data_IF_636206419109
#
_entry.id   IF_636206419109
#
_cell.length_a   1.000
_cell.length_b   1.000
_cell.length_c   1.000
_cell.angle_alpha   90.00
_cell.angle_beta   90.00
_cell.angle_gamma   90.00
#
_symmetry.space_group_name_H-M   'P 1'
#
loop_
_entity.id
_entity.type
_entity.pdbx_description
1 polymer ?
#
# COMPACT_ATOMS: atom_id res chain seq x y z
N UNK A 1 28.50 24.41 -21.95
CA UNK A 1 28.07 22.75 -22.32
C UNK A 1 27.11 22.55 -21.26
N UNK A 2 26.42 22.50 -22.18
CA UNK A 2 24.83 21.43 -21.69
C UNK A 2 25.36 20.24 -22.11
N UNK A 3 23.92 19.06 -21.42
CA UNK A 3 23.03 19.06 -21.76
C UNK A 3 21.78 18.81 -21.27
N UNK A 4 20.56 19.00 -21.52
CA UNK A 4 19.06 19.35 -20.66
C UNK A 4 18.31 18.03 -20.40
N UNK A 5 17.50 18.49 -19.46
CA UNK A 5 16.51 17.48 -19.35
C UNK A 5 14.82 18.45 -19.40
N UNK A 6 14.70 18.13 -21.15
CA UNK A 6 12.77 18.41 -20.92
C UNK A 6 12.08 16.97 -20.51
N UNK A 7 10.65 17.49 -20.30
CA UNK A 7 9.92 16.97 -20.00
C UNK A 7 9.15 16.95 -18.25
N UNK A 8 8.11 17.18 -18.24
CA UNK A 8 7.00 17.57 -18.90
C UNK A 8 5.39 17.65 -18.16
N UNK A 9 5.33 18.16 -17.06
CA UNK A 9 4.57 18.61 -16.52
C UNK A 9 2.91 18.35 -17.32
N UNK A 10 2.57 17.31 -17.03
CA UNK A 10 1.29 16.67 -17.42
C UNK A 10 0.55 16.92 -15.80
N UNK A 11 -0.19 18.30 -16.13
CA UNK A 11 -1.09 18.41 -14.93
C UNK A 11 -2.39 17.76 -15.78
N UNK A 12 -3.22 16.61 -15.15
CA UNK A 12 -4.50 16.12 -15.50
C UNK A 12 -5.65 16.48 -14.79
N UNK A 13 -6.46 17.40 -15.08
CA UNK A 13 -7.82 17.74 -13.87
C UNK A 13 -8.78 16.46 -14.57
N UNK A 14 -8.69 15.69 -13.32
CA UNK A 14 -9.70 14.43 -13.69
C UNK A 14 -11.12 15.41 -14.12
N UNK A 15 -11.59 15.22 -15.14
CA UNK A 15 -13.18 15.09 -15.59
C UNK A 15 -13.69 14.23 -15.22
N UNK A 16 -14.60 14.49 -14.22
CA UNK A 16 -15.40 12.92 -13.78
C UNK A 16 -16.05 12.48 -14.90
N UNK A 17 -16.06 11.44 -14.78
CA UNK A 17 -17.46 10.55 -15.87
C UNK A 17 -17.84 9.45 -14.90
N UNK A 18 -18.79 9.80 -14.49
CA UNK A 18 -19.57 8.73 -13.60
C UNK A 18 -20.98 8.51 -14.71
N UNK A 19 -20.60 7.59 -15.33
CA UNK A 19 -21.98 7.60 -16.38
C UNK A 19 -21.57 7.25 -17.95
N UNK A 20 -21.28 6.12 -18.37
CA UNK A 20 -21.68 5.43 -19.48
C UNK A 20 -21.08 3.73 -19.24
N UNK A 21 -21.66 2.79 -19.63
CA UNK A 21 -21.02 1.76 -20.26
C UNK A 21 -21.17 2.02 -21.42
N UNK A 22 -19.87 0.44 -22.37
CA UNK A 22 -19.10 -0.08 -21.86
C UNK A 22 -18.08 0.10 -21.72
N UNK A 23 -16.87 0.15 -20.62
CA UNK A 23 -15.50 0.33 -20.34
C UNK A 23 -14.79 -0.27 -21.41
N UNK A 24 -14.47 -0.04 -22.40
CA UNK A 24 -13.54 -0.37 -23.45
C UNK A 24 -11.90 -0.02 -22.49
N UNK A 25 -11.52 -1.20 -22.47
CA UNK A 25 -10.23 -1.20 -21.79
C UNK A 25 -8.69 0.11 -22.46
N UNK A 26 -9.02 1.27 -21.45
CA UNK A 26 -8.06 2.11 -21.34
C UNK A 26 -6.79 1.67 -20.57
N UNK A 27 -5.48 1.14 -21.21
CA UNK A 27 -4.32 0.95 -20.83
C UNK A 27 -3.96 2.05 -19.65
N UNK A 28 -4.32 3.12 -19.91
CA UNK A 28 -3.91 4.36 -19.93
C UNK A 28 -4.89 5.22 -18.42
N UNK A 29 -5.45 4.82 -17.47
CA UNK A 29 -6.20 5.54 -16.48
C UNK A 29 -6.17 4.31 -15.05
N UNK A 30 -5.19 4.06 -15.16
CA UNK A 30 -4.65 3.76 -13.61
C UNK A 30 -4.30 4.58 -13.01
N UNK A 31 -5.00 4.30 -11.72
CA UNK A 31 -4.70 5.22 -10.20
C UNK A 31 -2.80 4.95 -9.93
N UNK A 32 -1.69 6.04 -9.53
CA UNK A 32 -0.77 5.89 -9.19
C UNK A 32 -0.31 5.02 -8.15
N UNK A 33 -1.77 4.44 -7.48
CA UNK A 33 -1.34 3.30 -6.54
C UNK A 33 -1.81 2.10 -7.08
N UNK A 34 -2.14 1.37 -8.00
CA UNK A 34 -2.82 0.06 -8.70
C UNK A 34 -1.31 -0.84 -9.63
N UNK A 35 -0.07 0.18 -9.88
CA UNK A 35 0.63 -0.57 -10.63
C UNK A 35 0.28 -0.81 -12.39
N UNK A 36 0.50 -1.44 -13.16
CA UNK A 36 0.32 -2.38 -13.81
C UNK A 36 0.16 -3.65 -13.20
N UNK A 37 -0.37 -4.36 -12.91
CA UNK A 37 -0.71 -5.33 -11.73
C UNK A 37 -0.89 -6.52 -13.11
N UNK A 38 -0.48 -7.55 -12.94
CA UNK A 38 -1.56 -8.75 -13.80
C UNK A 38 -2.76 -8.91 -12.91
N UNK A 39 -3.71 -9.15 -14.00
CA UNK A 39 -5.23 -9.70 -13.27
C UNK A 39 -5.32 -10.81 -12.60
N UNK A 40 -4.27 -11.36 -12.48
CA UNK A 40 -4.67 -13.28 -12.27
C UNK A 40 -4.42 -13.36 -10.64
N UNK A 41 -4.68 -12.41 -10.08
CA UNK A 41 -4.78 -12.84 -8.78
C UNK A 41 -5.99 -12.47 -8.04
N UNK A 42 -7.06 -10.83 -9.34
CA UNK A 42 -8.06 -10.38 -8.80
C UNK A 42 -9.11 -10.96 -9.11
N UNK A 43 -10.25 -10.42 -8.50
CA UNK A 43 -11.93 -10.96 -8.66
C UNK A 43 -12.14 -9.47 -9.90
N UNK A 44 -12.16 -10.07 -10.81
CA UNK A 44 -12.49 -9.09 -12.11
C UNK A 44 -13.62 -8.80 -12.16
N UNK A 45 -14.67 -9.68 -11.40
CA UNK A 45 -16.01 -9.10 -11.58
C UNK A 45 -16.30 -8.08 -10.66
N UNK A 46 -15.66 -8.12 -9.62
CA UNK A 46 -15.65 -6.80 -8.14
C UNK A 46 -14.47 -5.09 -9.29
N UNK A 47 -14.09 -5.46 -10.37
CA UNK A 47 -13.48 -4.27 -10.26
C UNK A 47 -14.04 -2.58 -10.53
N UNK A 48 -15.45 -3.19 -10.80
CA UNK A 48 -16.55 -1.78 -10.81
C UNK A 48 -16.76 -1.00 -9.21
N UNK A 49 -16.97 -1.89 -8.66
CA UNK A 49 -16.55 -1.82 -6.62
C UNK A 49 -15.52 -1.26 -6.64
N UNK A 50 -14.41 -1.80 -6.92
CA UNK A 50 -12.88 -1.00 -6.44
C UNK A 50 -12.90 0.57 -7.06
N UNK A 51 -13.37 0.64 -8.49
CA UNK A 51 -13.31 1.57 -9.23
C UNK A 51 -13.71 2.71 -8.92
N UNK A 52 -15.51 2.27 -8.64
CA UNK A 52 -16.59 3.10 -7.93
C UNK A 52 -15.94 3.90 -6.40
N UNK A 53 -15.30 3.68 -5.69
CA UNK A 53 -14.44 3.84 -4.27
C UNK A 53 -13.45 4.00 -4.16
N UNK A 54 -12.65 4.16 -5.25
CA UNK A 54 -11.17 4.50 -5.31
C UNK A 54 -10.68 5.73 -6.30
N UNK A 55 -10.00 6.62 -6.05
CA UNK A 55 -9.79 7.29 -4.99
C UNK A 55 -10.72 7.68 -4.08
N UNK A 56 -10.51 7.75 -2.63
CA UNK A 56 -11.72 7.96 -1.55
C UNK A 56 -11.52 9.49 -1.40
N UNK A 57 -10.09 10.25 -2.11
CA UNK A 57 -10.24 11.80 -2.36
C UNK A 57 -8.71 11.77 -1.03
N UNK A 58 -8.43 12.53 -1.25
CA UNK A 58 -6.95 12.88 -0.73
C UNK A 58 -6.56 14.69 -0.84
N UNK A 59 -5.88 14.89 0.46
CA UNK A 59 -6.06 17.02 0.14
C UNK A 59 -4.43 17.27 -0.28
N UNK A 60 -4.64 18.10 -1.03
CA UNK A 60 -3.63 18.43 -1.94
C UNK A 60 -2.28 19.05 -1.03
N UNK A 61 -2.57 19.11 0.34
CA UNK A 61 -1.49 19.40 1.67
C UNK A 61 -0.80 17.70 1.85
N UNK A 62 -1.66 16.74 1.50
CA UNK A 62 -1.15 15.48 1.44
C UNK A 62 -0.35 15.60 0.25
N UNK A 63 -0.52 15.64 -0.73
CA UNK A 63 0.32 15.15 -2.16
C UNK A 63 1.62 16.55 -1.77
N UNK A 64 1.63 17.48 -1.46
CA UNK A 64 2.64 18.65 -0.98
C UNK A 64 3.49 17.77 -0.35
N UNK A 65 3.15 16.78 0.79
CA UNK A 65 3.52 16.65 2.34
C UNK A 65 4.94 15.32 1.63
N UNK A 66 4.14 14.24 0.65
CA UNK A 66 4.77 13.52 0.02
C UNK A 66 5.82 13.91 -1.08
N UNK A 67 5.69 15.02 -1.55
CA UNK A 67 6.62 15.89 -2.59
C UNK A 67 7.63 16.35 -1.76
N UNK A 68 7.43 16.57 -0.99
CA UNK A 68 9.12 16.88 -0.02
C UNK A 68 10.15 16.66 -0.52
N UNK A 69 11.97 16.90 -1.07
CA UNK A 69 12.81 16.94 -1.23
C UNK A 69 13.29 16.24 -0.27
N UNK A 70 13.15 16.82 1.35
CA UNK A 70 13.48 16.19 2.47
C UNK A 70 12.44 16.00 3.28
N UNK A 71 11.70 14.78 3.60
CA UNK A 71 10.61 14.26 4.03
C UNK A 71 11.14 14.66 5.77
N UNK A 72 10.58 15.18 6.48
CA UNK A 72 10.37 15.03 8.06
C UNK A 72 10.75 13.93 8.99
N UNK A 73 11.59 13.38 9.63
CA UNK A 73 11.70 12.48 10.40
C UNK A 73 11.09 12.26 11.55
N UNK A 74 10.41 10.92 11.10
CA UNK A 74 9.60 10.33 12.38
C UNK A 74 10.28 9.36 13.09
N UNK A 75 10.89 9.99 14.47
CA UNK A 75 11.25 8.96 15.21
C UNK A 75 10.38 7.63 15.82
N UNK A 76 10.76 6.28 15.95
CA UNK A 76 10.52 5.05 16.15
C UNK A 76 10.76 5.07 17.78
N UNK A 77 11.31 6.03 18.48
CA UNK A 77 12.28 5.42 19.90
C UNK A 77 11.07 5.45 20.73
N UNK A 78 9.84 6.55 20.65
CA UNK A 78 8.64 6.12 21.75
C UNK A 78 7.53 5.37 21.73
N UNK A 79 7.86 4.57 20.50
CA UNK A 79 6.53 3.80 19.75
C UNK A 79 6.89 2.40 20.87
N UNK A 80 5.98 1.79 21.84
CA UNK A 80 6.05 0.89 22.10
C UNK A 80 5.30 -0.44 21.75
N UNK A 81 4.49 -0.47 20.62
CA UNK A 81 3.40 -1.42 19.76
C UNK A 81 4.56 -2.41 19.34
N UNK A 82 3.76 -3.56 19.34
CA UNK A 82 4.11 -4.35 18.80
C UNK A 82 3.62 -4.41 17.51
N UNK A 83 4.53 -4.13 16.58
CA UNK A 83 4.16 -4.99 15.17
C UNK A 83 4.85 -5.97 14.26
N UNK A 84 3.59 -6.52 13.70
CA UNK A 84 3.90 -7.07 12.44
C UNK A 84 3.99 -7.05 10.95
N UNK A 85 5.28 -7.31 10.14
CA UNK A 85 5.11 -6.76 8.96
C UNK A 85 5.11 -7.85 8.07
N UNK A 86 4.35 -7.07 6.69
CA UNK A 86 3.98 -8.12 5.54
C UNK A 86 4.12 -6.82 4.48
N UNK A 87 5.24 -7.79 3.79
CA UNK A 87 5.42 -7.33 2.33
C UNK A 87 5.72 -7.96 1.33
N UNK A 88 5.86 -7.43 0.43
CA UNK A 88 5.69 -8.48 -1.24
C UNK A 88 6.82 -7.99 -2.18
N UNK A 89 7.35 -9.01 -2.74
CA UNK A 89 8.30 -8.63 -4.07
C UNK A 89 8.24 -7.45 -5.22
N UNK A 90 6.15 -7.62 -5.27
CA UNK A 90 5.81 -7.15 -6.54
C UNK A 90 6.02 -5.61 -5.69
N UNK A 91 6.01 -5.36 -5.06
CA UNK A 91 5.26 -3.79 -4.16
C UNK A 91 6.18 -2.93 -4.84
N UNK A 92 5.38 -1.82 -5.64
CA UNK A 92 6.38 -0.34 -6.50
C UNK A 92 6.30 0.76 -5.55
N UNK A 93 5.17 0.63 -4.67
CA UNK A 93 5.08 1.30 -3.24
C UNK A 93 6.05 1.66 -2.42
N UNK A 94 6.31 -0.01 -1.98
CA UNK A 94 7.02 -0.09 -0.84
C UNK A 94 8.22 -1.33 -1.25
N UNK A 95 9.53 -0.66 -1.32
CA UNK A 95 10.59 -1.07 -1.61
C UNK A 95 11.30 -2.15 -0.85
N UNK A 96 12.06 -3.13 -1.20
CA UNK A 96 12.66 -4.02 0.28
C UNK A 96 13.98 -3.44 0.86
N UNK A 97 14.19 -2.39 0.63
CA UNK A 97 15.59 -1.22 0.94
C UNK A 97 14.75 -0.70 2.19
N UNK A 98 13.73 -0.01 1.78
CA UNK A 98 13.28 0.61 2.70
C UNK A 98 12.05 -0.12 3.91
N UNK A 99 11.87 -1.48 3.66
CA UNK A 99 11.17 -2.38 4.46
C UNK A 99 11.98 -2.80 5.28
N UNK A 100 13.41 -3.24 4.71
CA UNK A 100 15.00 -3.58 5.76
C UNK A 100 15.31 -2.48 6.81
N UNK A 101 15.44 -1.49 6.38
CA UNK A 101 15.60 -0.32 7.04
C UNK A 101 14.56 0.02 8.10
N UNK A 102 12.99 0.19 7.74
CA UNK A 102 12.09 0.17 9.03
C UNK A 102 12.15 -0.69 10.12
N UNK A 103 12.65 -2.56 9.54
CA UNK A 103 12.53 -3.54 10.50
C UNK A 103 13.36 -3.58 11.54
N UNK A 104 14.78 -2.70 10.58
CA UNK A 104 15.83 -2.05 11.94
C UNK A 104 14.92 -1.28 12.65
N UNK A 105 14.75 -0.41 12.44
CA UNK A 105 14.63 0.90 13.30
C UNK A 105 13.30 0.53 14.07
N UNK A 106 12.60 -0.48 13.89
CA UNK A 106 11.99 -1.14 15.04
C UNK A 106 12.18 -2.16 15.76
N UNK A 107 13.42 -2.43 15.32
CA UNK A 107 14.00 -3.73 16.02
C UNK A 107 13.00 -4.61 16.80
N UNK A 108 13.42 -4.89 18.24
CA UNK A 108 12.94 -6.13 18.97
C UNK A 108 11.44 -5.68 19.32
N UNK A 109 10.52 -4.71 18.77
CA UNK A 109 8.96 -4.72 18.47
C UNK A 109 8.47 -5.57 17.46
N UNK A 110 9.26 -5.95 16.41
CA UNK A 110 8.86 -6.31 15.05
C UNK A 110 8.85 -7.89 15.55
N UNK A 111 7.45 -8.15 15.97
CA UNK A 111 6.94 -9.74 16.36
C UNK A 111 6.46 -10.61 15.25
N UNK A 112 6.24 -9.91 14.82
CA UNK A 112 5.95 -11.05 13.09
C UNK A 112 6.48 -10.45 12.02
N UNK A 113 7.60 -10.73 10.63
CA UNK A 113 8.12 -10.37 9.73
C UNK A 113 7.99 -11.70 8.37
N UNK A 114 7.03 -11.22 7.66
CA UNK A 114 6.44 -12.32 6.60
C UNK A 114 6.57 -11.52 5.08
N UNK A 115 7.27 -12.05 4.44
CA UNK A 115 7.68 -11.72 3.31
C UNK A 115 6.89 -12.90 2.33
N UNK A 116 6.29 -11.93 1.25
CA UNK A 116 5.29 -12.71 0.37
C UNK A 116 6.46 -12.45 -1.57
N UNK A 117 6.74 -14.36 -1.47
CA UNK A 117 8.13 -13.91 -2.53
C UNK A 117 7.33 -14.26 -4.09
N UNK A 118 6.62 -13.10 -4.37
CA UNK A 118 6.06 -13.29 -5.89
C UNK A 118 5.51 -11.79 -6.30
N UNK A 119 6.64 -11.74 -7.65
CA UNK A 119 6.61 -10.56 -8.28
C UNK A 119 5.27 -10.16 -8.94
N UNK A 120 4.20 -11.09 -8.79
CA UNK A 120 2.75 -10.33 -9.23
C UNK A 120 1.83 -9.98 -8.22
N UNK A 121 2.55 -10.02 -7.17
CA UNK A 121 1.86 -10.00 -5.72
C UNK A 121 2.47 -8.50 -5.52
N UNK A 122 1.50 -7.49 -5.90
CA UNK A 122 1.57 -6.03 -5.74
C UNK A 122 1.15 -5.22 -4.67
N UNK A 123 1.37 -4.17 -4.22
CA UNK A 123 0.32 -3.46 -3.17
C UNK A 123 -1.03 -3.09 -3.34
N UNK A 124 -1.94 -3.24 -3.77
CA UNK A 124 -3.24 -3.29 -4.11
C UNK A 124 -3.65 -4.91 -3.20
N UNK A 125 -3.00 -6.04 -3.38
CA UNK A 125 -3.13 -7.31 -3.48
C UNK A 125 -3.53 -7.54 -2.08
N UNK A 126 -2.87 -7.43 -1.35
CA UNK A 126 -2.65 -6.73 0.07
C UNK A 126 -4.39 -6.38 0.70
N UNK A 127 -4.68 -5.52 -0.25
CA UNK A 127 -6.41 -5.63 -0.04
C UNK A 127 -7.23 -6.50 -0.76
N UNK A 128 -7.12 -6.84 -2.32
CA UNK A 128 -8.21 -7.88 -2.98
C UNK A 128 -7.64 -8.89 -3.75
N UNK A 129 -6.23 -9.38 -3.24
CA UNK A 129 -6.01 -10.48 -3.61
C UNK A 129 -6.88 -11.77 -3.19
N UNK A 130 -7.31 -12.74 -4.36
CA UNK A 130 -7.96 -14.04 -4.41
C UNK A 130 -7.37 -14.82 -3.26
N UNK A 131 -5.81 -14.53 -3.56
CA UNK A 131 -5.05 -15.69 -2.91
C UNK A 131 -4.75 -15.69 -1.28
N UNK A 132 -5.32 -13.90 -0.79
CA UNK A 132 -4.92 -13.58 0.80
C UNK A 132 -5.32 -14.96 1.39
N UNK A 133 -5.83 -15.78 1.52
CA UNK A 133 -6.62 -17.09 2.30
C UNK A 133 -5.65 -17.70 2.06
N UNK A 134 -4.47 -18.12 1.33
CA UNK A 134 -3.19 -18.79 1.01
C UNK A 134 -1.82 -18.05 1.55
N UNK A 135 -1.48 -17.10 1.21
CA UNK A 135 -0.64 -16.05 1.40
C UNK A 135 -0.44 -15.19 2.51
N UNK A 136 -1.25 -14.77 3.15
CA UNK A 136 -2.02 -13.60 4.01
C UNK A 136 -2.40 -13.75 5.14
N UNK A 137 -3.56 -14.06 5.05
CA UNK A 137 -4.22 -14.48 6.05
C UNK A 137 -3.50 -15.67 7.56
N UNK A 138 -3.19 -16.36 7.23
CA UNK A 138 -2.42 -17.69 8.18
C UNK A 138 -1.87 -16.66 9.34
N UNK A 139 -0.57 -16.06 8.41
CA UNK A 139 0.51 -15.27 9.51
C UNK A 139 -0.46 -14.18 10.17
N UNK A 140 -1.04 -13.49 9.53
CA UNK A 140 -1.89 -12.41 9.45
C UNK A 140 -2.75 -12.51 11.14
N UNK A 141 -3.71 -13.44 10.81
CA UNK A 141 -4.33 -13.93 12.44
C UNK A 141 -3.43 -14.35 13.48
N UNK A 142 -2.75 -15.25 12.97
CA UNK A 142 -1.83 -15.55 13.95
C UNK A 142 -1.10 -14.99 14.92
N UNK A 143 -0.62 -13.42 14.24
CA UNK A 143 0.02 -12.64 14.99
C UNK A 143 -1.21 -12.03 15.57
N UNK A 144 -2.30 -12.01 14.86
CA UNK A 144 -3.80 -10.83 15.80
C UNK A 144 -3.69 -11.53 16.71
N UNK A 145 -3.72 -12.92 16.94
CA UNK A 145 -5.01 -13.82 17.98
C UNK A 145 -3.97 -14.19 19.46
N UNK A 146 -2.37 -13.38 19.34
CA UNK A 146 -1.73 -13.56 20.08
C UNK A 146 -2.26 -11.88 21.31
N UNK A 147 -2.82 -11.59 21.05
CA UNK A 147 -3.73 -9.84 21.49
C UNK A 147 -4.82 -10.25 21.75
N UNK A 148 -5.28 -11.11 21.17
CA UNK A 148 -7.26 -11.45 21.13
C UNK A 148 -7.56 -11.87 23.21
N UNK A 149 -8.16 -11.01 23.37
CA UNK A 149 -8.38 -11.54 25.23
C UNK A 149 -7.24 -10.81 26.03
N UNK A 150 -6.40 -9.80 25.48
CA UNK A 150 -5.58 -9.35 26.78
C UNK A 150 -6.07 -7.82 27.28
N UNK A 151 -6.59 -7.44 27.95
CA UNK A 151 -6.83 -6.19 28.59
C UNK A 151 -5.99 -4.86 28.22
N UNK A 152 -6.51 -4.05 27.69
CA UNK A 152 -5.39 -3.09 26.88
C UNK A 152 -5.25 -2.11 28.55
N UNK A 153 -3.51 -2.32 28.72
CA UNK A 153 -2.90 -2.04 29.31
C UNK A 153 -3.50 -0.30 29.58
N UNK A 154 -4.14 -0.05 30.39
CA UNK A 154 -4.44 1.47 30.45
C UNK A 154 -5.85 1.83 30.61
N UNK A 155 -6.72 1.37 30.49
CA UNK A 155 -8.09 1.83 30.84
C UNK A 155 -8.00 2.21 32.69
N UNK A 156 -8.93 3.33 32.36
CA UNK A 156 -8.73 3.98 34.09
C UNK A 156 -9.83 3.29 35.17
N UNK A 157 -9.05 2.25 36.14
CA UNK A 157 -9.98 2.08 37.43
C UNK A 157 -10.45 3.18 38.53
#
# INVERSE_FOLDING_TARGET
MSPPWHLGGFVLIATAACGLSPLVRSKGQEPLYTGNDPDACKDISRMPVYLCKLPAGTSMKNLQHFLQAEPPLYSLDTMTTDVGTFWSLGDKLVFPDTVAQLIKDLGPRVKKNVYIDDPDYTHINFVNALINPEVLFPDLLEFLARYLGRPCKGGPT
#
